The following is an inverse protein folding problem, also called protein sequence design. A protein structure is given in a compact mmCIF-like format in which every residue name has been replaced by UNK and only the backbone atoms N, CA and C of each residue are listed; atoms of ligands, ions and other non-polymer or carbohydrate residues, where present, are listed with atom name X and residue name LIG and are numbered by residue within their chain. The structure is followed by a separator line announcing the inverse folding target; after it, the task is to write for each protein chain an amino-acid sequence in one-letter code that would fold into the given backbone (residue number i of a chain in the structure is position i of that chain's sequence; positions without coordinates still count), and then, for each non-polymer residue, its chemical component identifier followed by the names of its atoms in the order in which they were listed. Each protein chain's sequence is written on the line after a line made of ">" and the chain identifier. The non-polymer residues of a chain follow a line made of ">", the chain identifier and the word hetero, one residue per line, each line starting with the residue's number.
data_IF_288661110298
#
_entry.id   IF_288661110298
#
_cell.length_a   1.000
_cell.length_b   1.000
_cell.length_c   1.000
_cell.angle_alpha   90.00
_cell.angle_beta   90.00
_cell.angle_gamma   90.00
#
_symmetry.space_group_name_H-M   'P 1'
#
loop_
_entity.id
_entity.type
_entity.pdbx_description
1 polymer ?
#
# COMPACT_ATOMS: atom_id res chain seq x y z
N UNK A 1 0.00 17.67 -0.41
CA UNK A 1 -1.00 18.19 0.45
C UNK A 1 -0.28 17.57 1.95
N UNK A 2 -0.14 18.04 3.08
CA UNK A 2 0.51 17.73 4.12
C UNK A 2 -0.42 16.86 5.06
N UNK A 3 0.23 15.35 4.53
CA UNK A 3 -0.51 14.53 5.46
C UNK A 3 -0.54 14.29 6.48
N UNK A 4 -1.86 14.60 7.60
CA UNK A 4 -1.44 14.45 8.87
C UNK A 4 -1.06 13.45 8.98
N UNK A 5 0.06 13.55 10.44
CA UNK A 5 0.89 12.03 10.61
C UNK A 5 -0.05 11.53 11.73
N UNK A 6 -0.01 10.30 10.73
CA UNK A 6 -1.03 9.20 11.50
C UNK A 6 -1.24 8.93 12.93
N UNK A 7 0.06 8.88 13.23
CA UNK A 7 0.04 9.07 15.10
C UNK A 7 -0.48 10.03 15.55
N UNK A 8 -0.49 11.06 15.11
CA UNK A 8 -1.67 12.24 15.23
C UNK A 8 -3.11 12.24 15.70
N UNK A 9 -3.61 11.42 14.19
CA UNK A 9 -4.46 10.74 14.07
C UNK A 9 -4.82 9.93 15.37
N UNK A 10 -4.36 9.02 15.86
CA UNK A 10 -4.36 7.58 16.53
C UNK A 10 -4.27 8.09 18.15
N UNK A 11 -3.66 9.23 18.28
CA UNK A 11 -3.49 9.80 19.31
C UNK A 11 -4.46 10.93 19.54
N UNK A 12 -4.71 11.40 18.94
CA UNK A 12 -5.78 12.22 19.18
C UNK A 12 -7.45 11.13 19.30
N UNK A 13 -7.62 10.47 18.67
CA UNK A 13 -8.74 9.37 18.68
C UNK A 13 -8.67 8.66 19.98
N UNK A 14 -7.15 8.24 20.43
CA UNK A 14 -7.09 7.61 21.52
C UNK A 14 -6.85 8.15 22.59
N UNK A 15 -6.92 9.70 22.92
CA UNK A 15 -7.23 10.10 24.09
C UNK A 15 -8.28 11.17 24.13
N UNK A 16 -8.80 11.57 23.08
CA UNK A 16 -9.51 12.38 23.23
C UNK A 16 -11.19 12.04 22.66
N UNK A 17 -10.66 11.37 21.38
CA UNK A 17 -11.91 10.49 20.94
C UNK A 17 -12.47 9.73 21.51
N UNK A 18 -12.37 8.10 21.33
CA UNK A 18 -12.68 7.18 21.58
C UNK A 18 -13.18 7.47 23.37
N UNK A 19 -12.40 8.01 24.60
CA UNK A 19 -12.93 8.33 25.56
C UNK A 19 -14.31 9.18 25.70
N UNK A 20 -14.36 9.68 24.85
CA UNK A 20 -15.53 10.81 25.04
C UNK A 20 -16.89 9.80 24.75
N UNK A 21 -16.35 9.12 23.86
CA UNK A 21 -17.64 8.08 23.73
C UNK A 21 -17.68 6.71 24.67
N UNK A 22 -16.74 6.58 25.52
CA UNK A 22 -17.00 5.57 26.63
C UNK A 22 -18.15 5.79 27.28
N UNK A 23 -18.24 7.12 27.91
CA UNK A 23 -19.58 7.33 28.86
C UNK A 23 -20.62 7.29 27.56
N UNK A 24 -20.95 7.23 26.91
CA UNK A 24 -21.88 7.05 26.19
C UNK A 24 -22.58 5.63 25.91
N UNK A 25 -21.38 4.58 25.70
CA UNK A 25 -21.15 3.38 25.86
C UNK A 25 -22.00 2.70 26.88
N UNK A 26 -21.11 3.58 28.24
CA UNK A 26 -21.61 2.90 29.36
C UNK A 26 -23.33 3.67 30.11
N UNK A 27 -23.35 4.90 29.65
CA UNK A 27 -24.93 5.04 29.11
C UNK A 27 -26.13 4.28 29.25
N UNK A 28 -25.74 3.72 27.39
CA UNK A 28 -25.96 2.36 26.67
C UNK A 28 -26.16 1.16 27.62
N UNK A 29 -25.07 0.89 28.55
CA UNK A 29 -25.50 -0.96 29.19
C UNK A 29 -26.14 -0.36 30.18
N UNK A 30 -26.05 0.87 30.91
CA UNK A 30 -26.90 0.99 32.10
C UNK A 30 -28.72 1.30 31.72
N UNK A 31 -28.65 2.09 30.11
CA UNK A 31 -30.04 1.48 30.28
C UNK A 31 -30.84 0.69 29.25
N UNK A 32 -29.85 -0.51 29.22
CA UNK A 32 -30.03 -1.62 28.89
C UNK A 32 -30.52 -2.59 30.10
N UNK A 33 -29.30 -2.33 31.16
CA UNK A 33 -29.63 -2.57 32.30
C UNK A 33 -31.01 -2.47 33.11
N UNK A 34 -31.40 -1.66 32.94
CA UNK A 34 -33.01 -0.84 33.71
C UNK A 34 -33.79 -1.46 32.72
N UNK A 35 -33.68 -1.73 31.54
CA UNK A 35 -35.07 -1.99 30.75
C UNK A 35 -34.91 -3.82 30.98
N UNK A 36 -33.61 -4.53 31.32
CA UNK A 36 -33.65 -5.64 31.43
C UNK A 36 -34.50 -5.54 33.04
N UNK A 37 -34.37 -5.04 33.93
CA UNK A 37 -34.43 -5.10 35.68
C UNK A 37 -36.18 -5.16 35.44
N UNK A 38 -36.39 -4.03 34.58
CA UNK A 38 -37.99 -3.78 34.42
C UNK A 38 -38.79 -5.60 33.41
N UNK A 39 -38.45 -5.80 32.90
CA UNK A 39 -38.53 -6.95 32.34
C UNK A 39 -38.57 -8.07 33.18
N UNK A 40 -37.22 -8.64 34.27
CA UNK A 40 -37.35 -8.98 34.86
C UNK A 40 -38.45 -8.96 36.17
N UNK A 41 -39.12 -7.63 36.86
CA UNK A 41 -40.16 -7.18 37.59
C UNK A 41 -41.46 -7.88 36.88
N UNK A 42 -41.78 -7.61 35.47
CA UNK A 42 -42.90 -7.79 34.58
C UNK A 42 -42.97 -9.25 34.61
N UNK A 43 -42.13 -9.81 34.56
CA UNK A 43 -41.67 -11.29 34.74
C UNK A 43 -42.43 -12.31 35.61
N UNK A 44 -42.04 -11.56 36.98
CA UNK A 44 -42.67 -12.29 38.52
C UNK A 44 -43.94 -11.48 38.52
N UNK A 45 -44.37 -10.31 38.27
CA UNK A 45 -45.42 -9.79 38.06
C UNK A 45 -46.72 -10.58 37.66
N UNK A 46 -46.39 -11.32 36.26
CA UNK A 46 -47.14 -12.64 35.71
C UNK A 46 -46.59 -13.57 35.94
N UNK A 47 -46.13 -14.01 36.72
CA UNK A 47 -45.71 -15.39 36.98
C UNK A 47 -45.31 -15.93 35.47
N UNK A 48 -44.73 -15.54 35.02
CA UNK A 48 -44.13 -15.96 33.37
C UNK A 48 -42.62 -16.83 33.49
N UNK A 49 -42.76 -17.83 34.17
CA UNK A 49 -41.20 -18.45 33.95
C UNK A 49 -40.64 -18.13 32.72
N UNK A 50 -40.86 -18.08 31.53
CA UNK A 50 -40.18 -17.86 30.27
C UNK A 50 -39.72 -16.60 30.36
N UNK A 51 -40.51 -15.48 30.47
CA UNK A 51 -40.04 -14.07 30.61
C UNK A 51 -38.82 -14.07 31.78
N UNK A 52 -39.03 -14.55 33.13
CA UNK A 52 -38.04 -14.80 33.82
C UNK A 52 -36.77 -15.17 33.31
N UNK A 53 -36.84 -16.49 32.78
CA UNK A 53 -35.76 -17.22 32.33
C UNK A 53 -34.79 -16.38 31.35
N UNK A 54 -35.91 -15.51 30.11
CA UNK A 54 -34.94 -14.75 29.45
C UNK A 54 -34.38 -13.36 29.84
N UNK A 55 -34.85 -12.98 30.88
CA UNK A 55 -34.45 -11.63 31.68
C UNK A 55 -32.78 -11.88 32.06
N UNK A 56 -32.77 -13.45 32.57
CA UNK A 56 -31.89 -13.78 33.04
C UNK A 56 -30.71 -14.07 32.19
N UNK A 57 -31.12 -14.66 30.94
CA UNK A 57 -30.17 -15.04 29.67
C UNK A 57 -29.61 -13.91 29.42
N UNK A 58 -30.44 -12.81 28.62
CA UNK A 58 -30.01 -11.31 28.22
C UNK A 58 -29.08 -10.76 29.50
N UNK A 59 -28.97 -10.77 31.21
CA UNK A 59 -28.24 -10.27 32.07
C UNK A 59 -26.81 -10.76 31.90
N UNK A 60 -26.48 -11.81 31.33
CA UNK A 60 -25.98 -12.57 31.15
C UNK A 60 -25.09 -11.94 30.03
N UNK A 61 -25.48 -11.77 28.87
CA UNK A 61 -25.07 -10.84 27.59
C UNK A 61 -24.95 -9.67 28.36
N UNK A 62 -25.26 -8.91 28.73
CA UNK A 62 -24.67 -7.58 28.95
C UNK A 62 -23.92 -7.42 29.96
N UNK A 63 -23.40 -8.69 30.85
CA UNK A 63 -22.30 -8.88 31.44
C UNK A 63 -21.11 -8.96 30.65
N UNK A 64 -21.29 -9.86 29.53
CA UNK A 64 -20.22 -9.98 28.65
C UNK A 64 -19.90 -8.99 27.73
N UNK A 65 -21.18 -8.11 27.12
CA UNK A 65 -21.27 -6.92 26.61
C UNK A 65 -20.08 -5.46 27.45
N UNK A 66 -19.83 -5.71 28.82
CA UNK A 66 -19.40 -4.45 29.53
C UNK A 66 -18.25 -5.11 29.72
N UNK A 67 -17.48 -6.61 29.44
CA UNK A 67 -16.17 -7.16 29.82
C UNK A 67 -15.69 -7.08 28.36
N UNK A 68 -16.27 -7.09 27.07
CA UNK A 68 -16.23 -7.42 26.12
C UNK A 68 -15.43 -5.24 25.53
N UNK A 69 -16.33 -4.30 26.36
CA UNK A 69 -16.04 -2.83 25.93
C UNK A 69 -15.11 -2.45 26.85
N UNK A 70 -14.66 -3.37 28.26
CA UNK A 70 -13.13 -3.05 28.88
C UNK A 70 -12.28 -2.97 27.70
N UNK A 71 -12.17 -4.58 27.12
CA UNK A 71 -11.61 -5.41 26.29
C UNK A 71 -11.14 -4.73 24.92
N UNK A 72 -11.90 -4.02 24.24
CA UNK A 72 -12.34 -3.32 23.27
C UNK A 72 -11.31 -1.92 23.42
N UNK A 73 -11.59 -1.22 24.65
CA UNK A 73 -10.73 0.43 25.01
C UNK A 73 -9.14 -0.22 25.60
N UNK A 74 -9.19 -1.59 26.08
CA UNK A 74 -7.35 -1.76 26.20
C UNK A 74 -6.86 -1.76 25.28
N UNK A 75 -7.80 -2.78 24.36
CA UNK A 75 -6.69 -2.80 23.10
C UNK A 75 -6.77 -1.41 21.89
N UNK A 76 -7.82 -0.61 22.50
CA UNK A 76 -7.42 0.96 21.20
C UNK A 76 -6.23 1.62 22.02
N UNK A 77 -6.28 1.30 23.37
CA UNK A 77 -5.18 2.06 24.15
C UNK A 77 -3.48 1.30 23.83
N UNK A 78 -3.72 0.10 23.49
CA UNK A 78 -2.52 -0.76 23.32
C UNK A 78 -2.12 0.15 21.88
N UNK A 79 -2.64 0.10 21.34
CA UNK A 79 -2.66 0.68 19.63
C UNK A 79 -1.70 1.58 19.65
N UNK A 80 -1.64 2.88 20.40
CA UNK A 80 -0.39 3.37 20.60
C UNK A 80 1.12 2.80 21.07
N UNK A 81 1.02 2.05 21.81
CA UNK A 81 2.04 1.50 21.88
C UNK A 81 2.90 0.23 21.43
N UNK A 82 1.94 -0.36 19.98
CA UNK A 82 2.02 -0.94 19.17
C UNK A 82 3.82 -0.54 18.32
N UNK A 83 4.61 -1.49 19.00
CA UNK A 83 5.90 -1.05 18.04
C UNK A 83 6.71 -2.08 16.95
N UNK A 84 6.98 -1.61 16.10
CA UNK A 84 7.19 -2.32 14.76
C UNK A 84 8.42 -3.23 15.32
N UNK A 85 9.38 -3.65 16.13
CA UNK A 85 10.21 -4.69 16.96
C UNK A 85 9.04 -5.82 17.53
N UNK A 86 8.48 -5.58 17.91
CA UNK A 86 7.40 -6.33 18.66
C UNK A 86 6.58 -7.17 18.03
N UNK A 87 6.74 -6.89 16.62
CA UNK A 87 6.23 -7.72 15.36
C UNK A 87 7.16 -8.52 14.34
N UNK A 88 8.12 -7.36 14.28
CA UNK A 88 9.23 -7.91 13.05
C UNK A 88 10.64 -7.93 13.50
N UNK A 89 11.24 -8.99 13.39
CA UNK A 89 12.48 -9.31 13.46
C UNK A 89 13.18 -8.24 13.36
N UNK A 90 14.37 -7.38 14.06
CA UNK A 90 15.12 -6.82 13.56
C UNK A 90 16.27 -6.52 12.01
N UNK A 91 16.43 -7.84 11.66
CA UNK A 91 16.38 -8.08 10.27
C UNK A 91 15.83 -7.92 9.08
N UNK A 92 14.23 -7.77 9.59
CA UNK A 92 13.13 -7.65 9.01
C UNK A 92 13.25 -5.83 8.55
N UNK A 93 13.36 -4.63 9.48
CA UNK A 93 13.53 -3.76 9.26
C UNK A 93 13.35 -2.79 7.93
N UNK A 94 12.55 -2.33 7.65
CA UNK A 94 12.85 -1.97 6.08
C UNK A 94 13.89 -0.28 6.08
N UNK A 95 14.67 -0.13 5.08
CA UNK A 95 15.52 1.27 5.59
C UNK A 95 13.95 2.20 4.79
N UNK A 96 14.20 3.48 5.21
CA UNK A 96 13.42 4.83 4.73
C UNK A 96 14.29 5.26 4.25
N UNK A 97 13.95 6.03 3.26
CA UNK A 97 14.74 7.05 2.46
C UNK A 97 14.18 8.44 2.11
N UNK A 98 14.50 9.29 3.13
CA UNK A 98 13.84 10.41 3.46
C UNK A 98 13.96 11.43 2.10
N UNK A 99 13.06 11.67 1.41
CA UNK A 99 12.62 12.19 0.35
C UNK A 99 13.21 13.59 0.68
N UNK A 100 13.40 14.48 1.50
CA UNK A 100 14.38 15.82 1.50
C UNK A 100 15.42 15.44 1.37
N UNK A 101 16.37 14.36 2.34
CA UNK A 101 18.25 15.04 2.33
C UNK A 101 18.38 13.43 1.35
N UNK A 102 18.06 12.88 0.32
CA UNK A 102 17.93 11.34 0.12
C UNK A 102 18.84 10.48 0.87
N UNK A 103 18.70 10.90 2.09
CA UNK A 103 19.54 9.66 3.12
C UNK A 103 18.72 8.76 3.11
N UNK A 104 19.21 7.17 2.99
CA UNK A 104 18.68 6.07 3.15
C UNK A 104 19.31 5.93 4.59
N UNK A 105 18.34 5.57 5.42
CA UNK A 105 18.35 5.08 6.82
C UNK A 105 17.76 3.64 7.20
N UNK A 106 18.28 2.82 8.29
CA UNK A 106 17.03 2.22 8.74
C UNK A 106 16.45 2.65 9.81
N UNK A 107 15.22 2.57 9.64
CA UNK A 107 13.66 2.84 10.38
C UNK A 107 13.75 2.48 11.80
N UNK A 108 14.16 3.55 12.65
CA UNK A 108 14.10 2.84 14.25
C UNK A 108 13.12 2.10 14.50
N UNK A 109 13.79 1.09 14.94
CA UNK A 109 12.65 -0.56 15.47
C UNK A 109 11.57 0.17 16.52
N UNK A 110 11.64 1.22 17.25
CA UNK A 110 10.71 1.93 17.96
C UNK A 110 9.72 2.98 17.31
N UNK A 111 9.73 2.37 16.07
CA UNK A 111 8.37 3.51 15.35
C UNK A 111 7.51 2.85 15.58
N UNK A 112 6.38 3.26 15.36
CA UNK A 112 5.10 2.70 15.74
C UNK A 112 4.77 2.43 14.24
N UNK A 113 3.86 1.02 14.53
CA UNK A 113 3.35 0.22 13.38
C UNK A 113 2.54 0.70 12.37
N UNK A 114 2.06 2.16 13.12
CA UNK A 114 1.07 2.76 12.03
C UNK A 114 1.57 4.06 11.01
N UNK A 115 3.07 4.08 11.55
CA UNK A 115 3.85 5.61 11.14
C UNK A 115 4.54 4.64 10.25
N UNK A 116 4.71 3.31 10.28
CA UNK A 116 5.61 2.87 9.46
C UNK A 116 4.68 2.45 8.36
N UNK A 117 3.44 2.19 8.82
CA UNK A 117 2.24 1.58 7.06
C UNK A 117 2.24 3.11 6.53
N UNK A 118 2.58 4.13 7.05
CA UNK A 118 1.94 5.31 6.46
C UNK A 118 3.47 5.82 5.55
N UNK A 119 4.87 5.75 5.94
CA UNK A 119 5.85 5.41 5.28
C UNK A 119 6.09 4.54 4.23
N UNK A 120 5.18 3.55 4.00
CA UNK A 120 5.14 1.94 2.96
C UNK A 120 4.63 3.07 1.88
N UNK A 121 3.61 3.63 2.36
CA UNK A 121 2.33 4.38 0.95
C UNK A 121 3.29 5.61 0.28
N UNK A 122 3.64 6.05 1.39
CA UNK A 122 4.93 7.73 0.74
C UNK A 122 6.07 6.99 -0.02
N UNK A 123 6.98 5.65 0.81
CA UNK A 123 7.74 5.19 0.08
C UNK A 123 6.99 4.70 -1.69
N UNK A 124 6.41 3.77 -1.49
CA UNK A 124 5.56 3.11 -2.53
C UNK A 124 5.17 4.55 -3.74
N UNK A 125 4.56 5.57 -3.02
CA UNK A 125 4.07 6.83 -4.17
C UNK A 125 5.21 7.71 -4.61
N UNK A 126 6.48 7.99 -4.08
CA UNK A 126 7.62 8.41 -4.58
C UNK A 126 8.18 7.65 -5.35
N UNK A 127 8.18 6.13 -5.43
CA UNK A 127 8.80 5.89 -6.23
C UNK A 127 8.16 5.18 -7.57
N UNK A 128 7.02 5.03 -7.64
CA UNK A 128 6.15 5.03 -8.60
C UNK A 128 5.76 6.40 -9.39
N UNK A 129 5.97 7.63 -8.53
CA UNK A 129 6.23 8.82 -9.46
C UNK A 129 7.52 8.94 -10.04
N UNK A 130 8.67 8.38 -9.37
CA UNK A 130 9.92 8.59 -9.83
C UNK A 130 9.95 7.90 -11.24
N UNK A 131 9.24 6.49 -11.56
CA UNK A 131 9.38 5.32 -12.37
C UNK A 131 8.33 6.11 -14.06
N UNK A 132 7.16 6.77 -13.51
CA UNK A 132 6.43 7.46 -14.10
C UNK A 132 7.56 8.89 -14.99
N UNK A 133 7.56 9.56 -14.09
CA UNK A 133 8.86 10.39 -14.74
C UNK A 133 9.91 10.41 -15.92
N UNK A 134 10.75 9.39 -15.26
CA UNK A 134 12.00 8.61 -15.91
C UNK A 134 11.20 8.07 -17.01
N UNK A 135 9.74 6.94 -17.46
CA UNK A 135 9.46 6.67 -18.13
C UNK A 135 8.59 7.76 -19.29
N UNK A 136 8.45 8.98 -18.37
CA UNK A 136 8.04 10.28 -19.39
C UNK A 136 9.09 10.64 -20.55
N UNK A 137 10.57 10.63 -19.37
CA UNK A 137 11.55 11.25 -20.51
C UNK A 137 11.83 9.91 -21.42
N UNK A 138 12.59 8.97 -20.68
CA UNK A 138 12.53 7.78 -21.82
C UNK A 138 11.93 7.89 -23.48
N UNK A 139 10.48 8.08 -22.75
CA UNK A 139 9.02 7.92 -23.83
C UNK A 139 10.31 9.06 -24.95
N UNK A 140 10.11 10.31 -24.57
CA UNK A 140 10.11 11.54 -25.61
C UNK A 140 11.79 11.21 -25.96
N UNK A 141 12.70 10.49 -25.61
CA UNK A 141 14.40 10.37 -26.19
C UNK A 141 13.84 9.24 -27.16
N UNK A 142 12.91 8.28 -27.08
CA UNK A 142 12.33 7.39 -28.42
C UNK A 142 12.00 8.21 -29.08
N UNK A 143 11.11 8.79 -28.80
CA UNK A 143 10.10 9.37 -30.00
C UNK A 143 11.46 10.37 -30.97
N UNK A 144 12.61 11.49 -30.03
CA UNK A 144 13.58 12.13 -30.50
C UNK A 144 14.30 11.28 -31.48
N UNK A 145 14.54 10.12 -31.09
CA UNK A 145 15.81 9.31 -31.66
C UNK A 145 14.84 8.36 -32.89
N UNK A 146 13.64 8.26 -33.18
CA UNK A 146 12.69 7.56 -34.09
C UNK A 146 12.44 8.97 -34.91
N UNK A 147 12.66 10.16 -34.56
CA UNK A 147 12.52 11.35 -35.88
C UNK A 147 13.75 11.47 -36.40
N UNK A 148 14.62 10.81 -36.21
CA UNK A 148 16.25 10.87 -36.94
C UNK A 148 15.98 10.96 -38.63
N UNK A 149 15.48 11.61 -39.26
CA UNK A 149 15.02 11.16 -41.12
C UNK A 149 17.00 12.00 -41.31
N UNK A 150 17.39 11.12 -41.83
CA UNK A 150 18.69 11.10 -42.43
C UNK A 150 17.82 11.40 -43.93
N UNK A 151 18.57 12.86 -44.45
CA UNK A 151 17.82 13.21 -46.00
C UNK A 151 19.16 13.20 -46.58
N UNK A 152 19.13 12.32 -47.58
CA UNK A 152 20.05 12.18 -48.51
C UNK A 152 18.93 12.26 -50.03
N UNK A 153 18.93 13.48 -50.28
CA UNK A 153 18.36 13.97 -51.95
C UNK A 153 19.26 14.54 -53.08
N UNK A 154 20.46 14.11 -53.15
CA UNK A 154 21.49 14.56 -54.33
C UNK A 154 20.11 14.81 -55.65
N UNK A 155 20.04 16.41 -55.67
CA UNK A 155 19.47 16.59 -56.97
C UNK A 155 17.40 15.92 -56.91
N UNK A 156 17.04 16.34 -55.44
CA UNK A 156 15.77 16.15 -55.39
C UNK A 156 15.35 14.77 -55.60
N UNK A 157 15.98 13.90 -55.94
CA UNK A 157 15.31 12.15 -56.60
C UNK A 157 16.27 11.78 -54.98
N UNK A 158 15.73 11.03 -53.85
CA UNK A 158 16.14 10.60 -52.76
C UNK A 158 15.68 9.70 -52.02
N UNK A 159 16.49 8.54 -50.79
CA UNK A 159 15.60 8.14 -50.09
C UNK A 159 15.47 8.68 -49.06
N UNK A 160 14.41 8.96 -48.30
CA UNK A 160 14.35 9.36 -46.81
C UNK A 160 13.72 7.84 -46.07
N UNK A 161 14.83 7.31 -45.91
CA UNK A 161 14.86 6.19 -44.58
C UNK A 161 14.74 6.90 -42.87
N UNK A 162 14.03 6.41 -41.97
CA UNK A 162 14.01 6.42 -41.16
C UNK A 162 14.55 4.96 -40.14
N UNK A 163 16.00 4.87 -40.44
CA UNK A 163 16.65 3.54 -39.79
C UNK A 163 16.10 3.11 -38.81
N UNK A 164 15.87 3.93 -37.62
CA UNK A 164 15.30 3.71 -36.78
C UNK A 164 13.95 3.26 -35.76
N UNK A 165 12.70 3.58 -37.17
CA UNK A 165 11.95 3.36 -36.93
C UNK A 165 11.78 2.13 -36.77
N UNK A 166 12.12 0.74 -37.43
CA UNK A 166 11.79 -0.54 -36.62
C UNK A 166 11.95 -0.85 -35.04
N UNK A 167 13.19 -0.04 -34.40
CA UNK A 167 13.42 -0.39 -33.35
C UNK A 167 12.65 0.58 -32.05
N UNK A 168 12.48 1.25 -32.78
CA UNK A 168 11.74 2.57 -31.78
C UNK A 168 10.41 2.24 -31.70
N UNK A 169 9.34 1.90 -32.44
CA UNK A 169 7.89 1.21 -32.66
C UNK A 169 7.73 -0.01 -31.42
N UNK A 170 8.43 -0.93 -31.22
CA UNK A 170 8.12 -1.90 -30.31
C UNK A 170 8.67 -1.22 -29.01
N UNK A 171 9.77 -0.31 -28.82
CA UNK A 171 9.63 0.60 -27.77
C UNK A 171 8.63 1.54 -27.18
N UNK A 172 8.57 1.96 -27.93
CA UNK A 172 7.34 3.12 -27.51
C UNK A 172 6.50 2.41 -27.43
N UNK A 173 5.77 1.32 -27.53
CA UNK A 173 4.53 0.24 -27.17
C UNK A 173 4.58 -0.15 -25.75
N UNK A 174 6.14 -0.75 -24.94
CA UNK A 174 6.85 -1.48 -24.25
C UNK A 174 6.52 0.17 -23.51
N UNK A 175 7.13 0.94 -23.42
CA UNK A 175 7.02 2.59 -22.39
C UNK A 175 5.32 3.00 -22.18
N UNK A 176 5.04 2.69 -23.42
CA UNK A 176 3.45 3.11 -23.51
C UNK A 176 2.68 2.19 -22.19
N UNK A 177 2.85 1.05 -22.63
CA UNK A 177 2.25 -0.11 -21.69
C UNK A 177 2.88 -0.16 -20.05
N UNK A 178 4.37 0.31 -20.04
CA UNK A 178 4.41 0.78 -19.12
C UNK A 178 4.27 1.93 -18.25
N UNK A 179 4.11 3.29 -18.66
CA UNK A 179 2.93 3.97 -18.44
C UNK A 179 1.60 3.60 -18.37
N UNK A 180 0.83 3.01 -18.35
CA UNK A 180 -0.49 2.93 -18.08
C UNK A 180 -0.72 1.71 -17.01
N UNK A 181 0.87 0.50 -17.15
CA UNK A 181 0.87 -0.04 -15.41
C UNK A 181 0.95 0.58 -14.35
N UNK A 182 1.94 1.50 -14.35
CA UNK A 182 2.37 2.02 -13.40
C UNK A 182 1.39 3.12 -12.87
N UNK A 183 0.78 3.82 -13.76
CA UNK A 183 -0.63 4.88 -13.80
C UNK A 183 -1.51 4.71 -13.24
N UNK A 184 -2.05 2.81 -13.28
CA UNK A 184 -3.11 2.10 -12.55
C UNK A 184 -2.54 1.84 -11.07
N UNK A 185 -1.18 1.22 -11.17
CA UNK A 185 -0.41 0.39 -9.68
C UNK A 185 -0.55 2.36 -8.93
N UNK A 186 -0.11 3.13 -9.44
CA UNK A 186 -0.39 4.70 -8.41
C UNK A 186 -1.71 4.86 -8.06
N UNK A 187 -2.61 4.80 -8.91
CA UNK A 187 -4.07 5.25 -8.58
C UNK A 187 -4.75 3.93 -7.16
N UNK A 188 -4.27 2.72 -7.27
CA UNK A 188 -5.05 1.77 -6.39
C UNK A 188 -3.73 1.69 -4.99
N UNK A 189 -2.23 2.60 -5.09
CA UNK A 189 -1.82 2.42 -3.90
C UNK A 189 -2.64 3.78 -3.23
N UNK A 190 -2.71 4.89 -4.15
CA UNK A 190 -3.51 6.00 -3.42
C UNK A 190 -4.83 6.09 -2.77
N UNK A 191 -5.92 4.57 -3.38
CA UNK A 191 -7.08 4.62 -2.91
C UNK A 191 -6.63 3.67 -1.69
N UNK A 192 -5.55 2.78 -1.39
CA UNK A 192 -5.57 2.03 -0.52
C UNK A 192 -5.12 2.59 0.93
N UNK A 193 -4.37 4.25 0.63
CA UNK A 193 -4.01 4.97 1.41
C UNK A 193 -4.83 5.70 1.99
N UNK A 194 -6.19 6.18 1.04
CA UNK A 194 -7.30 6.60 1.41
C UNK A 194 -7.74 5.76 2.20
N UNK A 195 -8.21 3.92 2.16
CA UNK A 195 -9.05 2.93 3.08
C UNK A 195 -8.13 3.08 4.23
N UNK A 196 -6.83 3.59 4.39
CA UNK A 196 -6.24 3.54 5.49
C UNK A 196 -6.41 5.13 6.15
N UNK A 197 -6.36 5.85 5.75
CA UNK A 197 -6.73 6.99 6.49
C UNK A 197 -7.85 7.40 7.07
N UNK A 198 -9.23 6.82 6.11
CA UNK A 198 -10.93 6.33 6.61
C UNK A 198 -10.63 5.41 7.56
N UNK A 199 -10.00 4.09 7.54
CA UNK A 199 -10.23 3.40 8.56
C UNK A 199 -9.99 3.56 9.89
N UNK A 200 -8.45 4.65 9.84
CA UNK A 200 -8.08 5.26 11.43
C UNK A 200 -9.30 6.31 11.79
N UNK A 201 -9.72 7.22 10.70
CA UNK A 201 -10.27 8.30 11.18
C UNK A 201 -12.17 7.94 11.79
N UNK A 202 -12.14 6.78 10.71
CA UNK A 202 -13.78 6.19 10.55
C UNK A 202 -13.94 5.24 12.10
N UNK A 203 -13.40 4.05 11.45
CA UNK A 203 -13.70 3.02 12.46
C UNK A 203 -13.70 3.35 14.21
N UNK A 204 -12.33 4.34 14.25
CA UNK A 204 -11.99 5.09 15.79
C UNK A 204 -12.98 5.69 16.40
N UNK A 205 -13.52 6.47 15.53
CA UNK A 205 -14.57 7.82 15.67
C UNK A 205 -15.78 7.11 15.80
N UNK A 206 -16.80 6.61 14.51
CA UNK A 206 -17.90 6.23 14.14
C UNK A 206 -18.27 5.24 14.98
N UNK A 207 -17.81 3.92 13.82
CA UNK A 207 -18.16 2.72 13.96
C UNK A 207 -17.81 1.75 15.19
N UNK A 208 -16.76 1.88 15.80
CA UNK A 208 -16.17 1.36 17.07
C UNK A 208 -17.48 1.89 18.38
N UNK A 209 -17.79 2.78 18.66
CA UNK A 209 -18.90 3.34 19.22
C UNK A 209 -20.36 2.84 19.15
N UNK A 210 -20.67 2.89 17.37
CA UNK A 210 -21.83 2.54 17.14
C UNK A 210 -21.56 0.91 17.46
N UNK A 211 -21.34 0.09 17.03
CA UNK A 211 -21.10 -0.92 17.32
C UNK A 211 -21.40 -0.94 18.86
N UNK A 212 -20.14 -0.63 19.38
CA UNK A 212 -20.58 -1.00 21.34
C UNK A 212 -21.73 -0.72 21.34
N UNK A 213 -22.98 0.70 21.11
CA UNK A 213 -23.73 1.20 21.35
C UNK A 213 -25.20 0.41 20.75
N UNK A 214 -25.24 -0.44 19.87
CA UNK A 214 -25.94 -1.49 18.73
C UNK A 214 -25.57 -2.88 19.44
N UNK A 215 -24.59 -3.10 20.18
CA UNK A 215 -24.08 -4.38 20.91
C UNK A 215 -25.33 -4.46 22.04
N UNK A 216 -25.39 -3.40 23.23
CA UNK A 216 -26.09 -3.47 24.29
C UNK A 216 -28.04 -3.39 23.80
N UNK A 217 -28.53 -3.39 22.89
CA UNK A 217 -29.40 -3.88 22.48
C UNK A 217 -29.73 -5.09 22.06
N UNK A 218 -30.51 -5.99 22.38
CA UNK A 218 -30.71 -7.47 22.12
C UNK A 218 -31.06 -7.58 20.96
N UNK A 219 -32.07 -6.87 20.28
CA UNK A 219 -32.50 -7.21 18.44
C UNK A 219 -31.55 -6.66 17.57
N UNK A 220 -30.38 -6.00 17.64
CA UNK A 220 -28.93 -5.51 17.17
C UNK A 220 -27.79 -5.48 17.31
N UNK A 221 -27.87 -6.42 18.18
CA UNK A 221 -26.67 -6.99 19.02
C UNK A 221 -25.80 -8.13 18.11
N UNK A 222 -26.45 -8.93 16.87
CA UNK A 222 -25.34 -9.02 15.94
C UNK A 222 -24.79 -8.03 15.51
N UNK A 223 -25.76 -7.23 14.97
CA UNK A 223 -24.46 -5.75 14.03
C UNK A 223 -24.27 -4.86 14.73
N UNK A 224 -23.99 -5.18 16.08
CA UNK A 224 -23.07 -4.08 17.05
C UNK A 224 -22.02 -5.31 17.07
N UNK A 225 -21.73 -6.85 17.30
CA UNK A 225 -20.48 -7.23 17.22
C UNK A 225 -20.02 -7.33 15.62
N UNK A 226 -20.49 -7.49 14.50
CA UNK A 226 -20.34 -7.38 13.33
C UNK A 226 -19.32 -5.78 13.08
N UNK A 227 -19.99 -4.90 13.14
CA UNK A 227 -18.90 -3.68 13.34
C UNK A 227 -18.12 -3.82 14.24
N UNK A 228 -18.05 -3.93 15.00
CA UNK A 228 -16.62 -4.32 16.08
C UNK A 228 -15.45 -5.29 15.32
N UNK A 229 -15.70 -6.15 15.34
CA UNK A 229 -15.16 -7.54 14.12
C UNK A 229 -14.63 -7.01 13.33
N UNK A 230 -15.32 -5.71 12.48
CA UNK A 230 -14.75 -5.12 10.99
C UNK A 230 -14.04 -4.20 11.57
N UNK A 231 -14.28 -3.27 12.63
CA UNK A 231 -13.45 -2.55 13.41
C UNK A 231 -12.17 -2.74 13.42
N UNK A 232 -12.33 -4.14 14.29
CA UNK A 232 -10.64 -4.47 15.06
C UNK A 232 -10.15 -5.05 13.65
N UNK A 233 -10.14 -5.32 12.61
CA UNK A 233 -9.90 -5.75 11.66
C UNK A 233 -9.36 -5.31 10.74
N UNK A 234 -9.86 -4.03 10.79
CA UNK A 234 -8.97 -2.62 9.66
C UNK A 234 -8.11 -2.02 10.87
N UNK A 235 -8.24 -1.79 12.13
CA UNK A 235 -7.71 -1.35 12.85
C UNK A 235 -6.09 -2.07 13.08
N UNK A 236 -6.12 -3.29 13.57
CA UNK A 236 -5.68 -4.26 14.07
C UNK A 236 -4.54 -4.86 12.53
N UNK A 237 -5.40 -5.80 11.91
CA UNK A 237 -5.03 -6.14 10.89
C UNK A 237 -4.26 -5.88 9.33
N UNK A 238 -5.17 -4.91 9.45
CA UNK A 238 -4.69 -3.76 7.95
C UNK A 238 -3.10 -3.12 8.02
N UNK A 239 -3.03 -2.44 8.82
CA UNK A 239 -1.87 -1.88 9.45
C UNK A 239 -0.74 -3.21 9.62
N UNK A 240 -0.91 -3.61 10.09
CA UNK A 240 0.13 -5.24 10.43
C UNK A 240 0.44 -6.01 9.03
N UNK A 241 -0.31 -6.19 7.99
CA UNK A 241 -0.09 -6.88 6.88
C UNK A 241 0.60 -5.63 5.93
N UNK A 242 0.01 -4.74 6.05
CA UNK A 242 0.94 -3.14 5.43
C UNK A 242 2.39 -3.11 5.57
N UNK A 243 2.67 -3.13 7.09
CA UNK A 243 3.87 -3.17 7.65
C UNK A 243 4.77 -4.46 6.93
N UNK A 244 3.96 -5.81 7.17
CA UNK A 244 5.04 -6.75 6.41
C UNK A 244 5.12 -7.13 5.04
N UNK A 245 4.02 -6.18 4.70
CA UNK A 245 4.37 -6.07 2.64
C UNK A 245 5.58 -4.95 2.65
N UNK A 246 5.89 -3.80 3.46
CA UNK A 246 6.86 -3.39 3.13
C UNK A 246 8.16 -4.05 3.76
N UNK A 247 7.87 -4.68 4.72
CA UNK A 247 9.40 -5.17 5.67
C UNK A 247 9.63 -6.57 4.39
N UNK A 248 8.96 -7.22 3.51
CA UNK A 248 9.26 -7.97 2.13
C UNK A 248 9.54 -7.65 0.92
N UNK A 249 9.51 -6.04 0.93
CA UNK A 249 9.67 -5.13 -0.35
C UNK A 249 11.24 -3.99 -0.05
N UNK A 250 11.28 -3.94 1.32
CA UNK A 250 12.15 -2.44 1.20
C UNK A 250 13.11 -3.35 2.19
N UNK A 251 13.26 -4.24 2.63
CA UNK A 251 14.68 -4.72 3.46
C UNK A 251 15.38 -4.83 2.57
N UNK A 252 16.73 -4.24 2.93
CA UNK A 252 18.15 -4.61 1.78
C UNK A 252 19.13 -5.69 2.07
N UNK A 253 18.80 -6.26 3.36
CA UNK A 253 19.50 -7.50 3.55
C UNK A 253 19.06 -8.70 3.55
N UNK A 254 17.58 -9.12 4.05
CA UNK A 254 17.68 -10.06 3.72
C UNK A 254 15.83 -10.05 3.46
N UNK A 255 15.43 -8.79 2.70
CA UNK A 255 14.14 -9.13 1.94
C UNK A 255 13.98 -10.17 1.00
N UNK A 256 13.04 -11.44 0.92
CA UNK A 256 12.69 -12.41 -0.01
C UNK A 256 12.50 -11.97 -1.45
N UNK A 257 12.40 -10.24 -1.70
CA UNK A 257 12.03 -9.51 -2.92
C UNK A 257 12.52 -8.72 -3.44
N UNK A 258 13.73 -8.48 -3.75
CA UNK A 258 14.78 -7.52 -4.43
C UNK A 258 13.97 -6.13 -4.73
N UNK A 259 13.94 -5.00 -4.15
CA UNK A 259 13.58 -4.25 -4.48
C UNK A 259 14.15 -3.59 -6.18
N UNK A 260 13.16 -3.15 -6.96
CA UNK A 260 13.50 -2.94 -8.33
C UNK A 260 14.24 -1.99 -7.78
N UNK A 261 14.93 -0.95 -7.46
CA UNK A 261 16.12 -0.02 -6.83
C UNK A 261 17.43 -1.13 -7.48
N UNK A 262 17.25 -1.85 -5.98
CA UNK A 262 18.27 -2.93 -5.74
C UNK A 262 18.72 -3.78 -7.11
N UNK A 263 17.21 -4.01 -7.74
CA UNK A 263 17.49 -4.87 -9.15
C UNK A 263 18.27 -3.92 -10.42
N UNK A 264 17.72 -2.75 -10.42
CA UNK A 264 18.55 -2.24 -11.30
C UNK A 264 19.57 -1.48 -10.86
N UNK A 265 20.19 -1.01 -9.67
CA UNK A 265 21.23 -0.72 -9.53
C UNK A 265 22.51 -2.46 -9.47
N UNK A 266 22.03 -3.15 -9.18
CA UNK A 266 22.63 -4.61 -9.67
C UNK A 266 22.99 -4.65 -10.76
N UNK A 267 21.91 -4.64 -11.91
CA UNK A 267 21.75 -4.61 -13.04
C UNK A 267 22.81 -3.67 -13.76
N UNK A 268 22.76 -2.41 -13.59
CA UNK A 268 23.36 -1.34 -13.76
C UNK A 268 25.25 -1.17 -13.61
N UNK A 269 25.23 -1.96 -12.36
CA UNK A 269 26.74 -2.34 -11.87
C UNK A 269 27.07 -3.26 -11.83
N UNK A 270 26.54 -4.53 -12.09
CA UNK A 270 27.25 -5.61 -12.83
C UNK A 270 27.25 -5.54 -14.22
N UNK A 271 26.97 -4.44 -14.68
CA UNK A 271 27.16 -4.39 -16.23
C UNK A 271 27.79 -3.30 -16.32
N UNK A 272 29.11 -3.84 -17.50
CA UNK A 272 30.19 -2.74 -17.59
C UNK A 272 29.43 -1.41 -17.93
N UNK A 273 28.29 -1.51 -17.86
CA UNK A 273 27.15 0.26 -18.75
C UNK A 273 27.32 1.14 -17.67
N UNK A 274 27.75 0.67 -16.23
CA UNK A 274 27.93 1.73 -15.19
C UNK A 274 29.07 2.78 -16.00
N UNK A 275 30.22 1.87 -15.70
CA UNK A 275 31.43 2.88 -15.84
C UNK A 275 31.43 3.92 -17.32
N UNK A 276 30.56 3.20 -18.31
CA UNK A 276 30.10 3.92 -19.76
C UNK A 276 29.48 4.59 -19.77
N UNK A 277 27.85 4.16 -18.98
CA UNK A 277 26.64 5.56 -18.50
C UNK A 277 27.55 6.57 -18.34
N UNK A 278 28.05 6.62 -16.71
CA UNK A 278 28.67 7.39 -15.66
C UNK A 278 29.88 8.07 -16.40
N UNK A 279 30.20 7.41 -17.64
CA UNK A 279 31.35 8.58 -19.05
C UNK A 279 30.33 9.14 -19.81
N UNK A 280 29.27 8.96 -19.86
CA UNK A 280 28.50 9.49 -21.04
C UNK A 280 27.82 10.71 -20.14
N UNK A 281 27.44 10.31 -18.98
CA UNK A 281 26.29 11.80 -17.82
C UNK A 281 28.02 12.63 -17.52
N UNK A 282 28.92 12.01 -17.20
CA UNK A 282 30.17 13.10 -16.74
C UNK A 282 30.54 14.11 -17.62
N UNK A 283 30.24 14.08 -19.42
CA UNK A 283 30.54 14.64 -20.38
C UNK A 283 29.20 15.86 -20.44
N UNK A 284 27.74 15.45 -19.79
CA UNK A 284 26.85 16.03 -19.96
C UNK A 284 27.45 17.77 -20.05
N UNK A 285 28.00 18.37 -19.23
CA UNK A 285 28.58 19.59 -18.89
C UNK A 285 29.36 20.40 -20.05
N UNK A 286 29.14 19.32 -20.93
CA UNK A 286 30.34 20.06 -22.67
C UNK A 286 29.06 20.68 -23.41
N UNK A 287 29.07 22.17 -23.23
CA UNK A 287 28.35 22.04 -24.39
C UNK A 287 28.27 21.14 -25.76
N UNK A 288 29.19 20.56 -26.09
CA UNK A 288 28.98 19.29 -26.87
C UNK A 288 28.50 17.98 -26.76
N UNK A 289 27.42 17.92 -25.70
CA UNK A 289 25.98 17.06 -25.78
C UNK A 289 25.75 16.47 -27.27
N UNK A 290 25.64 17.27 -27.84
CA UNK A 290 24.92 16.65 -29.62
C UNK A 290 26.18 15.79 -30.17
N UNK A 291 27.33 16.03 -29.51
CA UNK A 291 28.48 15.35 -30.20
C UNK A 291 28.65 14.00 -29.13
N UNK A 292 28.05 14.14 -27.40
CA UNK A 292 28.57 12.48 -27.16
C UNK A 292 27.76 11.57 -27.70
N UNK A 293 26.54 11.65 -28.20
CA UNK A 293 25.50 10.24 -28.79
C UNK A 293 26.68 10.03 -29.80
N UNK A 294 26.54 11.22 -30.77
CA UNK A 294 27.26 11.79 -32.02
C UNK A 294 28.98 10.34 -32.06
N UNK A 295 29.53 10.63 -31.20
CA UNK A 295 30.82 10.03 -30.54
C UNK A 295 30.84 8.30 -30.41
N UNK A 296 29.99 8.39 -29.71
CA UNK A 296 29.04 6.83 -29.46
C UNK A 296 28.55 6.32 -30.41
N UNK A 297 28.15 7.12 -31.83
CA UNK A 297 28.08 6.79 -32.73
C UNK A 297 29.18 6.55 -34.13
N UNK A 298 30.00 7.72 -33.63
CA UNK A 298 30.96 7.94 -35.06
C UNK A 298 32.63 7.10 -34.64
N UNK A 299 32.40 6.82 -33.19
CA UNK A 299 33.76 5.81 -32.52
C UNK A 299 32.67 4.28 -33.01
N UNK A 300 31.16 3.77 -33.14
CA UNK A 300 31.23 2.84 -33.41
C UNK A 300 31.08 2.75 -35.17
N UNK A 301 31.28 3.85 -35.80
CA UNK A 301 31.70 3.55 -37.50
C UNK A 301 32.70 3.37 -37.32
N UNK A 302 33.99 3.18 -36.84
CA UNK A 302 34.95 2.65 -36.96
C UNK A 302 35.10 0.57 -36.64
N UNK A 303 33.91 0.36 -36.04
CA UNK A 303 34.05 -0.79 -35.72
C UNK A 303 32.65 -1.82 -35.49
N UNK A 304 31.97 -1.32 -36.75
CA UNK A 304 30.35 -1.47 -36.84
C UNK A 304 30.07 -2.97 -36.40
N UNK A 305 30.83 -3.93 -36.69
CA UNK A 305 30.47 -5.93 -36.60
C UNK A 305 30.48 -5.79 -35.14
N UNK A 306 31.63 -5.61 -34.36
CA UNK A 306 31.66 -5.85 -32.80
C UNK A 306 30.90 -4.98 -31.75
N UNK A 307 30.05 -3.85 -32.75
CA UNK A 307 29.14 -3.07 -31.51
C UNK A 307 28.26 -3.64 -32.23
N UNK A 308 27.59 -3.63 -33.25
CA UNK A 308 26.57 -4.06 -33.50
C UNK A 308 25.91 -5.72 -32.28
N UNK A 309 27.02 -6.53 -32.56
CA UNK A 309 26.62 -7.67 -31.67
C UNK A 309 26.73 -7.04 -30.08
N UNK A 310 27.84 -5.95 -29.78
CA UNK A 310 27.64 -5.67 -28.25
C UNK A 310 26.95 -4.76 -27.92
N UNK A 311 26.22 -3.96 -28.91
CA UNK A 311 24.95 -3.07 -28.56
C UNK A 311 23.85 -3.28 -28.85
N UNK A 312 23.53 -4.01 -29.99
CA UNK A 312 22.65 -4.71 -30.12
C UNK A 312 22.18 -6.30 -29.38
N UNK A 313 23.17 -6.60 -28.28
CA UNK A 313 23.08 -7.80 -28.04
C UNK A 313 22.47 -7.24 -26.18
N UNK A 314 23.64 -6.69 -25.68
CA UNK A 314 23.90 -6.11 -24.19
C UNK A 314 22.55 -4.82 -24.12
N UNK A 315 22.89 -3.67 -24.87
CA UNK A 315 22.06 -2.56 -24.64
C UNK A 315 20.49 -2.88 -25.23
N UNK A 316 20.20 -3.72 -26.27
CA UNK A 316 19.04 -4.28 -26.77
C UNK A 316 17.94 -4.98 -25.78
N UNK A 317 18.99 -6.24 -25.03
CA UNK A 317 18.10 -7.35 -24.14
C UNK A 317 17.85 -5.94 -22.92
N UNK A 318 19.34 -5.61 -22.57
CA UNK A 318 19.03 -4.68 -21.45
C UNK A 318 17.33 -3.65 -21.82
N UNK A 319 17.50 -3.05 -22.34
CA UNK A 319 16.66 -2.22 -23.06
C UNK A 319 14.67 -2.37 -23.22
N UNK A 320 15.00 -4.07 -23.33
CA UNK A 320 14.19 -4.82 -22.73
C UNK A 320 13.18 -5.28 -22.17
N UNK A 321 14.88 -5.90 -20.94
CA UNK A 321 14.65 -6.55 -19.89
C UNK A 321 13.98 -5.21 -19.13
N UNK A 322 14.59 -4.57 -18.92
CA UNK A 322 13.83 -3.48 -17.98
C UNK A 322 13.32 -2.65 -17.70
N UNK A 323 11.98 -2.61 -18.98
CA UNK A 323 10.34 -2.11 -18.50
C UNK A 323 9.66 -3.30 -18.21
N UNK A 324 9.72 -4.44 -18.69
CA UNK A 324 9.10 -5.79 -18.29
C UNK A 324 9.47 -5.78 -16.98
N UNK A 325 10.21 -5.56 -16.41
CA UNK A 325 10.84 -6.52 -15.25
C UNK A 325 10.50 -4.70 -14.32
N UNK A 326 10.29 -2.98 -15.00
CA UNK A 326 9.76 -2.28 -14.10
C UNK A 326 8.14 -2.80 -14.16
N UNK A 327 7.13 -3.24 -15.21
CA UNK A 327 6.25 -3.68 -15.19
C UNK A 327 5.69 -4.61 -14.12
N UNK A 328 6.75 -5.80 -14.18
CA UNK A 328 6.49 -6.73 -13.31
C UNK A 328 6.08 -6.03 -11.78
N UNK A 329 7.03 -5.47 -11.52
CA UNK A 329 7.53 -4.60 -10.16
C UNK A 329 6.02 -3.75 -9.84
N UNK A 330 5.99 -3.16 -10.38
CA UNK A 330 4.43 -2.22 -10.77
C UNK A 330 3.12 -3.10 -10.36
N UNK A 331 3.40 -4.34 -11.11
CA UNK A 331 1.85 -5.15 -10.83
C UNK A 331 1.90 -5.96 -9.75
N UNK A 332 3.28 -6.48 -9.55
CA UNK A 332 2.90 -6.95 -8.09
C UNK A 332 2.57 -5.68 -7.12
N UNK A 333 3.37 -4.94 -7.01
CA UNK A 333 2.80 -3.79 -5.94
C UNK A 333 1.43 -2.87 -6.12
N UNK A 334 0.87 -2.67 -6.77
CA UNK A 334 -0.39 -2.31 -7.69
C UNK A 334 -1.24 -3.26 -7.27
N UNK A 335 -1.38 -4.23 -7.78
CA UNK A 335 -2.19 -5.37 -8.08
C UNK A 335 -1.96 -6.76 -7.14
N UNK A 336 -0.93 -6.94 -7.16
CA UNK A 336 -0.85 -8.87 -6.55
C UNK A 336 -1.06 -8.63 -4.85
N UNK A 337 -0.06 -7.85 -4.32
CA UNK A 337 -0.10 -7.42 -3.18
C UNK A 337 -1.27 -6.65 -2.64
N UNK A 338 -1.71 -5.87 -2.92
CA UNK A 338 -3.03 -5.27 -2.64
C UNK A 338 -4.61 -6.15 -2.26
N UNK A 339 -4.62 -7.32 -3.61
CA UNK A 339 -5.51 -8.09 -3.98
C UNK A 339 -4.84 -9.46 -2.62
N UNK A 340 -3.92 -9.84 -2.14
CA UNK A 340 -3.48 -10.71 -1.35
C UNK A 340 -3.75 -10.07 0.05
N UNK A 341 -3.62 -8.66 0.33
CA UNK A 341 -3.95 -8.10 1.79
C UNK A 341 -5.74 -8.39 1.90
N UNK A 342 -6.14 -7.59 0.83
CA UNK A 342 -7.67 -7.51 0.74
C UNK A 342 -8.14 -8.75 1.24
N UNK A 343 -7.55 -10.19 0.63
CA UNK A 343 -8.56 -11.45 0.82
C UNK A 343 -8.14 -11.94 2.74
N UNK A 344 -6.71 -11.61 3.31
CA UNK A 344 -6.37 -11.86 4.12
C UNK A 344 -7.25 -11.20 4.99
N UNK A 345 -7.87 -9.92 4.55
CA UNK A 345 -8.46 -9.04 5.75
C UNK A 345 -9.24 -9.27 5.36
N UNK A 346 -10.17 -9.71 4.51
CA UNK A 346 -11.62 -10.24 4.24
C UNK A 346 -11.93 -11.34 5.02
N UNK A 347 -10.69 -12.77 5.05
CA UNK A 347 -10.68 -13.95 5.96
C UNK A 347 -10.80 -13.34 7.55
N UNK A 348 -10.10 -12.49 7.70
CA UNK A 348 -9.88 -12.09 8.92
C UNK A 348 -11.13 -11.55 10.00
N UNK A 349 -11.82 -10.38 9.15
CA UNK A 349 -12.88 -9.70 9.51
C UNK A 349 -14.20 -10.47 9.53
N UNK A 350 -14.08 -11.94 8.66
CA UNK A 350 -15.00 -12.90 8.82
C UNK A 350 -14.78 -13.60 10.28
N UNK A 351 -13.59 -14.22 10.11
CA UNK A 351 -13.21 -14.74 11.87
C UNK A 351 -13.40 -14.09 13.11
N UNK A 352 -12.88 -13.08 12.86
CA UNK A 352 -13.42 -11.80 14.04
C UNK A 352 -14.39 -11.26 14.70
N UNK A 353 -15.64 -11.00 13.16
CA UNK A 353 -16.92 -10.71 13.46
C UNK A 353 -17.96 -11.94 13.86
N UNK A 354 -17.34 -13.23 13.71
CA UNK A 354 -18.01 -14.67 14.43
C UNK A 354 -17.54 -14.74 15.66
N UNK A 355 -16.46 -14.20 16.11
CA UNK A 355 -15.99 -14.62 17.20
C UNK A 355 -16.90 -13.59 18.37
N UNK A 356 -17.07 -12.06 17.83
CA UNK A 356 -17.67 -11.19 18.49
C UNK A 356 -18.95 -11.11 18.23
N UNK A 357 -19.81 -11.78 17.54
CA UNK A 357 -21.13 -11.84 17.48
C UNK A 357 -21.68 -13.37 16.47
N UNK A 358 -22.98 -13.45 17.07
CA UNK A 358 -23.55 -14.37 15.89
C UNK A 358 -23.29 -14.17 14.05
N UNK A 359 -22.71 -15.21 13.45
CA UNK A 359 -22.66 -15.05 11.98
C UNK A 359 -23.80 -14.71 11.59
N UNK A 360 -23.49 -13.33 10.64
CA UNK A 360 -24.07 -12.20 9.92
C UNK A 360 -23.23 -12.74 8.71
N UNK A 361 -24.58 -13.08 7.61
CA UNK A 361 -23.81 -14.00 6.43
C UNK A 361 -23.62 -12.85 5.49
N UNK A 362 -22.10 -12.29 5.37
CA UNK A 362 -21.16 -11.54 5.04
C UNK A 362 -21.32 -11.81 3.50
N UNK A 363 -21.41 -13.49 3.24
CA UNK A 363 -21.31 -14.06 1.83
C UNK A 363 -21.75 -13.16 0.74
N UNK A 364 -23.33 -12.72 1.41
CA UNK A 364 -24.39 -11.71 0.87
C UNK A 364 -23.53 -10.52 0.66
N UNK A 365 -22.71 -9.37 1.34
CA UNK A 365 -22.38 -8.46 1.07
C UNK A 365 -20.69 -8.47 -0.12
N UNK A 366 -20.40 -9.51 0.39
CA UNK A 366 -19.13 -10.16 -1.07
C UNK A 366 -19.34 -10.22 -2.30
N UNK A 367 -20.62 -10.46 -2.31
CA UNK A 367 -21.58 -10.70 -3.46
C UNK A 367 -21.93 -9.58 -4.75
N UNK A 368 -21.54 -8.52 -4.19
CA UNK A 368 -22.00 -6.86 -4.28
C UNK A 368 -21.18 -6.30 -4.81
N UNK A 369 -19.65 -6.57 -4.44
CA UNK A 369 -18.59 -6.38 -4.83
C UNK A 369 -18.24 -7.21 -6.17
#
# INVERSE_FOLDING_TARGET
>A
MALVEPMQIILAGATGGLWSYAGMAGLALATSAVILAFVYLLGVMFRNQGLSANAKQELYEVLITAIMIVMIYGAVAALGTLRVDSFLPTAMIPLYTNTTTLVTAPLDPGTNVYDMTAKYFQQVDSDMAGWLEMNYVLNIYVDQIASITPYARPLGVGLVASPMAGIASPLKQLFYNMAVALSIAFLINYAQLLVYIFSLKGFLAYYLPLGMFLRAFTPTRRIGGTLIGIGFTFLFIFPALTCLTYALFYNPVSGPLMSFRTMATSYLSDTGFQNRFTDFMSHKDDPAIGTGMLDLITSAVGGIGTLLESVLGTSFLMLLIFPISVVAWAFTMGFILPAFNIIVLTQAAKVLSKSFGDEVDISSLTRMI
#
